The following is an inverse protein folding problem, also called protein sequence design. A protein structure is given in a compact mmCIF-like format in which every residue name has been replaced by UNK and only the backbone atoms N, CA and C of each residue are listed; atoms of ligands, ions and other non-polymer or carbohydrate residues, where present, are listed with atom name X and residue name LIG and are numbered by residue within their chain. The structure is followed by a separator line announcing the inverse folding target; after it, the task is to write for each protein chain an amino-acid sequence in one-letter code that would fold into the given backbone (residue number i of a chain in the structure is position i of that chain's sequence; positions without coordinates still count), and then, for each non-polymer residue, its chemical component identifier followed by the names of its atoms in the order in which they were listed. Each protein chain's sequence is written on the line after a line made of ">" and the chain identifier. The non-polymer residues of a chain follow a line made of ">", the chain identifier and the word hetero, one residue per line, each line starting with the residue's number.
data_IF_371693734500
#
_entry.id   IF_371693734500
#
_cell.length_a   1.000
_cell.length_b   1.000
_cell.length_c   1.000
_cell.angle_alpha   90.00
_cell.angle_beta   90.00
_cell.angle_gamma   90.00
#
_symmetry.space_group_name_H-M   'P 1'
#
loop_
_entity.id
_entity.type
_entity.pdbx_description
1 polymer ?
#
# COMPACT_ATOMS: atom_id res chain seq x y z
N UNK A 1 16.71 5.41 4.55
CA UNK A 1 15.66 5.19 4.99
C UNK A 1 15.08 4.04 5.69
N UNK A 2 14.72 3.40 7.04
CA UNK A 2 14.43 2.12 7.46
C UNK A 2 12.81 2.09 7.99
N UNK A 3 12.34 1.47 7.33
CA UNK A 3 10.91 1.00 7.38
C UNK A 3 11.02 -1.24 8.39
N UNK A 4 10.86 -0.77 9.96
CA UNK A 4 11.47 -1.51 10.77
C UNK A 4 10.45 -2.44 11.51
N UNK A 5 9.82 -4.01 11.62
CA UNK A 5 9.23 -4.01 12.75
C UNK A 5 9.34 -3.71 14.61
N UNK A 6 7.86 -4.51 15.29
CA UNK A 6 8.59 -3.81 16.31
C UNK A 6 9.91 -5.02 17.18
N UNK A 7 10.18 -4.48 17.80
CA UNK A 7 11.32 -4.95 18.28
C UNK A 7 12.16 -5.62 17.70
N UNK A 8 12.51 -4.44 16.28
CA UNK A 8 14.13 -5.18 15.25
C UNK A 8 15.13 -4.42 15.89
N UNK A 9 15.23 -4.14 16.83
CA UNK A 9 16.49 -3.23 17.12
C UNK A 9 16.34 -1.50 16.74
N UNK A 10 15.44 -0.66 15.93
CA UNK A 10 15.75 0.25 15.71
C UNK A 10 16.60 1.16 16.19
N UNK A 11 15.64 1.28 17.93
CA UNK A 11 16.57 2.68 18.77
C UNK A 11 18.26 2.39 19.05
N UNK A 12 18.29 1.12 19.31
CA UNK A 12 20.08 0.49 19.33
C UNK A 12 20.80 0.82 18.28
N UNK A 13 19.81 0.45 16.84
CA UNK A 13 20.75 1.16 16.07
C UNK A 13 20.79 2.41 15.33
N UNK A 14 19.99 3.20 16.04
CA UNK A 14 19.39 4.54 16.13
C UNK A 14 20.64 5.24 16.67
N UNK A 15 20.88 5.09 18.14
CA UNK A 15 22.00 4.92 18.95
C UNK A 15 23.44 4.83 18.29
N UNK A 16 23.44 3.60 18.00
CA UNK A 16 25.06 3.79 17.49
C UNK A 16 25.42 4.31 16.42
N UNK A 17 24.60 4.42 15.37
CA UNK A 17 24.65 6.01 14.44
C UNK A 17 25.13 6.85 15.12
N UNK A 18 24.09 7.47 15.97
CA UNK A 18 24.32 8.39 16.50
C UNK A 18 25.58 8.41 16.94
N UNK A 19 26.25 7.97 17.93
CA UNK A 19 28.07 7.84 18.63
C UNK A 19 28.61 7.59 17.68
N UNK A 20 28.53 6.66 16.00
CA UNK A 20 29.25 6.97 15.32
C UNK A 20 29.89 7.84 14.84
N UNK A 21 28.72 8.52 14.17
CA UNK A 21 28.45 10.03 13.32
C UNK A 21 29.72 11.25 14.96
N UNK A 22 29.41 11.45 16.00
CA UNK A 22 29.84 12.12 17.16
C UNK A 22 30.90 11.71 16.77
N UNK A 23 31.62 10.47 17.33
CA UNK A 23 32.98 10.20 17.47
C UNK A 23 33.74 10.43 15.94
N UNK A 24 33.44 10.14 15.29
CA UNK A 24 33.91 10.78 13.98
C UNK A 24 33.92 12.31 13.03
N UNK A 25 33.27 13.03 13.79
CA UNK A 25 33.19 14.59 13.52
C UNK A 25 33.65 15.45 14.43
N UNK A 26 34.47 15.57 14.59
CA UNK A 26 34.82 16.72 15.87
C UNK A 26 34.24 17.71 15.49
N UNK A 27 33.69 18.50 16.59
CA UNK A 27 32.46 19.65 17.01
C UNK A 27 31.07 19.47 16.13
N UNK A 28 30.83 18.50 15.64
CA UNK A 28 29.41 17.78 15.00
C UNK A 28 28.71 17.49 16.03
N UNK A 29 27.34 18.49 15.13
CA UNK A 29 26.18 18.85 16.22
C UNK A 29 25.03 17.69 15.61
N UNK A 30 24.45 16.58 16.32
CA UNK A 30 24.10 15.34 16.14
C UNK A 30 22.62 15.61 17.07
N UNK A 31 21.35 14.73 16.55
CA UNK A 31 20.05 15.12 17.33
C UNK A 31 19.39 13.24 17.13
N UNK A 32 19.08 13.54 18.27
CA UNK A 32 18.16 12.13 18.22
C UNK A 32 16.16 12.74 18.41
N UNK A 33 16.17 12.46 17.59
CA UNK A 33 14.71 13.50 17.24
C UNK A 33 13.36 12.67 17.19
N UNK A 34 12.82 12.26 18.55
CA UNK A 34 11.95 11.79 18.95
C UNK A 34 10.11 12.33 18.92
N UNK A 35 9.26 11.79 18.48
CA UNK A 35 7.64 12.71 18.26
C UNK A 35 7.37 13.01 19.24
N UNK A 36 7.18 12.69 20.97
CA UNK A 36 7.08 13.64 21.77
C UNK A 36 8.22 13.91 22.74
N UNK A 37 9.11 14.88 23.26
CA UNK A 37 10.06 14.96 24.23
C UNK A 37 10.33 14.14 25.52
N UNK A 38 8.47 14.34 26.17
CA UNK A 38 8.40 13.98 27.62
C UNK A 38 8.63 12.09 27.45
N UNK A 39 8.08 11.69 26.34
CA UNK A 39 8.10 10.16 26.26
C UNK A 39 9.60 9.89 25.60
N UNK A 40 10.44 10.27 24.91
CA UNK A 40 11.57 10.08 24.73
C UNK A 40 12.76 9.85 25.70
N UNK A 41 12.35 11.63 27.18
CA UNK A 41 12.85 11.06 27.66
C UNK A 41 12.78 9.88 28.85
N UNK A 42 11.80 9.69 29.03
CA UNK A 42 11.14 8.29 30.32
C UNK A 42 11.99 7.28 29.14
N UNK A 43 11.82 6.99 27.81
CA UNK A 43 12.06 5.67 27.22
C UNK A 43 13.67 5.37 26.84
N UNK A 44 14.28 6.81 26.69
CA UNK A 44 15.55 6.54 26.47
C UNK A 44 17.00 6.99 27.03
N UNK A 45 16.20 8.43 27.59
CA UNK A 45 17.09 9.43 28.47
C UNK A 45 17.00 8.84 30.31
N UNK A 46 15.90 8.69 30.38
CA UNK A 46 16.23 8.23 32.19
C UNK A 46 16.74 7.03 32.35
N UNK A 47 16.43 5.76 31.69
CA UNK A 47 17.46 4.39 31.44
C UNK A 47 18.57 4.60 31.35
N UNK A 48 19.06 5.57 31.34
CA UNK A 48 20.35 5.77 30.36
C UNK A 48 20.76 5.11 29.14
N UNK A 49 20.14 4.30 28.51
CA UNK A 49 20.28 4.17 27.26
C UNK A 49 21.01 4.59 26.19
N UNK A 50 20.69 5.83 26.35
CA UNK A 50 21.73 7.25 25.61
C UNK A 50 22.84 7.06 26.25
N UNK A 51 23.05 7.78 27.67
CA UNK A 51 24.34 8.36 28.34
C UNK A 51 25.09 7.04 28.87
N UNK A 52 24.56 5.87 28.37
CA UNK A 52 25.28 4.73 28.68
C UNK A 52 25.62 3.51 28.00
N UNK A 53 25.74 3.71 26.38
CA UNK A 53 25.62 3.18 25.37
C UNK A 53 27.37 2.59 25.11
N UNK A 54 28.45 3.52 25.19
CA UNK A 54 29.66 3.13 25.40
C UNK A 54 30.28 1.91 26.57
N UNK A 55 29.22 1.91 27.29
CA UNK A 55 29.44 1.13 28.79
C UNK A 55 30.92 1.62 29.62
N UNK A 56 31.67 0.60 29.72
CA UNK A 56 33.19 0.72 30.30
C UNK A 56 34.05 1.84 29.12
N UNK A 57 33.32 2.19 28.91
CA UNK A 57 34.37 3.15 27.57
C UNK A 57 34.07 4.48 27.66
N UNK A 58 32.85 5.03 28.46
CA UNK A 58 32.15 5.85 28.98
C UNK A 58 33.68 7.36 28.75
N UNK A 59 33.81 7.40 30.13
CA UNK A 59 34.80 7.83 30.52
C UNK A 59 36.21 8.73 29.15
N UNK A 60 36.23 7.24 28.42
CA UNK A 60 37.53 7.60 27.26
C UNK A 60 37.25 8.29 26.78
N UNK A 61 35.46 8.75 26.18
CA UNK A 61 34.91 9.96 25.27
C UNK A 61 33.97 10.56 25.21
N UNK A 62 33.31 10.23 26.32
CA UNK A 62 32.32 11.89 27.00
C UNK A 62 32.84 12.53 28.08
N UNK A 63 33.27 13.88 27.25
CA UNK A 63 33.11 14.83 28.18
C UNK A 63 32.17 15.18 29.56
N UNK A 64 30.79 15.24 28.92
CA UNK A 64 29.97 15.93 30.22
C UNK A 64 28.91 15.82 29.66
N UNK A 65 27.84 14.87 30.42
CA UNK A 65 26.10 14.67 29.68
C UNK A 65 25.12 16.12 30.74
N UNK A 66 24.84 16.55 30.11
CA UNK A 66 23.81 17.71 30.12
C UNK A 66 22.57 17.31 30.70
N UNK A 67 21.75 17.33 31.62
CA UNK A 67 20.28 16.55 32.46
C UNK A 67 19.62 17.71 31.60
N UNK A 68 19.77 19.10 32.05
CA UNK A 68 18.46 19.73 31.58
C UNK A 68 18.55 20.03 30.11
N UNK A 69 19.00 19.57 29.34
CA UNK A 69 18.98 19.98 27.97
C UNK A 69 19.39 18.91 27.47
N UNK A 70 19.39 17.49 28.10
CA UNK A 70 18.90 15.80 27.22
C UNK A 70 19.92 16.32 25.96
N UNK A 71 21.34 16.72 26.82
CA UNK A 71 22.83 16.42 25.93
C UNK A 71 23.86 16.00 26.30
N UNK A 72 24.63 15.19 25.47
CA UNK A 72 25.77 14.76 25.89
C UNK A 72 26.75 14.97 25.01
N UNK A 73 27.52 15.72 25.50
CA UNK A 73 29.27 16.26 24.96
C UNK A 73 30.19 15.43 25.22
N UNK A 74 31.28 15.26 23.70
CA UNK A 74 31.91 14.58 23.44
C UNK A 74 33.43 15.41 23.85
N UNK A 75 34.77 14.35 23.94
CA UNK A 75 36.11 15.16 24.30
C UNK A 75 36.45 15.99 22.91
N UNK A 76 35.98 15.31 21.74
CA UNK A 76 36.42 15.82 20.62
C UNK A 76 35.51 16.98 20.20
N UNK A 77 34.61 17.27 21.02
CA UNK A 77 33.60 18.73 20.73
C UNK A 77 32.58 18.93 20.43
N UNK A 78 32.12 17.47 19.89
CA UNK A 78 30.92 17.18 19.28
C UNK A 78 29.80 16.93 20.28
N UNK A 79 28.46 16.55 20.13
CA UNK A 79 27.57 16.44 20.63
C UNK A 79 26.15 15.50 20.42
N UNK A 80 25.36 15.01 21.20
CA UNK A 80 24.34 14.38 20.88
C UNK A 80 23.69 15.10 21.52
N UNK A 81 22.00 15.43 21.14
CA UNK A 81 20.95 16.07 21.45
C UNK A 81 19.78 15.19 21.32
N UNK A 82 18.85 14.75 22.51
CA UNK A 82 17.52 14.45 22.59
C UNK A 82 16.78 16.07 22.14
N UNK A 83 15.57 15.87 21.07
CA UNK A 83 14.98 16.29 20.54
C UNK A 83 13.38 15.69 20.67
N UNK A 84 12.35 16.23 21.05
CA UNK A 84 10.83 16.31 20.40
C UNK A 84 10.74 16.88 19.45
N UNK A 85 9.39 16.65 18.60
CA UNK A 85 8.97 16.86 17.63
C UNK A 85 7.68 18.04 17.82
N UNK A 86 7.31 17.66 18.82
CA UNK A 86 6.08 18.45 19.19
C UNK A 86 6.30 19.71 19.14
N UNK A 87 7.61 20.31 19.56
CA UNK A 87 7.67 21.74 19.32
C UNK A 87 8.00 22.07 17.77
N UNK A 88 7.15 22.51 16.48
CA UNK A 88 7.51 22.23 15.59
C UNK A 88 8.50 23.88 15.04
N UNK A 89 8.24 24.86 15.77
CA UNK A 89 9.09 25.62 16.04
C UNK A 89 10.74 25.68 16.64
N UNK A 90 10.70 24.78 17.00
CA UNK A 90 12.32 24.26 17.94
C UNK A 90 13.28 23.47 16.22
N UNK A 91 12.27 23.52 15.55
CA UNK A 91 13.20 22.57 14.46
C UNK A 91 13.94 23.91 13.98
N UNK A 92 13.98 24.84 13.51
CA UNK A 92 14.47 25.53 12.60
C UNK A 92 15.38 26.59 13.32
N UNK A 93 15.65 26.34 14.71
CA UNK A 93 17.19 27.13 15.17
C UNK A 93 17.98 26.04 14.99
N UNK A 94 17.83 25.10 14.50
CA UNK A 94 18.91 23.67 14.83
C UNK A 94 20.43 23.79 13.44
N UNK A 95 21.24 23.30 13.60
CA UNK A 95 22.43 23.16 13.04
C UNK A 95 22.95 22.40 12.77
N UNK A 96 22.48 20.81 12.22
CA UNK A 96 22.27 19.77 12.59
C UNK A 96 23.71 19.49 11.56
N UNK A 97 24.82 18.50 12.14
CA UNK A 97 25.71 17.81 11.06
C UNK A 97 25.42 16.31 10.81
N UNK A 98 23.90 16.00 11.71
CA UNK A 98 23.56 14.72 11.42
C UNK A 98 22.87 15.12 12.33
N UNK A 99 21.06 13.69 11.76
CA UNK A 99 20.09 13.94 12.32
C UNK A 99 19.28 12.06 12.31
N UNK A 100 18.58 11.59 13.54
CA UNK A 100 17.94 10.76 13.24
C UNK A 100 16.62 10.85 13.85
N UNK A 101 15.62 10.30 13.28
CA UNK A 101 14.10 10.21 13.29
C UNK A 101 13.87 8.72 13.70
N UNK A 102 13.35 8.54 15.28
CA UNK A 102 13.08 7.74 15.70
C UNK A 102 11.20 7.64 15.58
N UNK A 103 10.98 6.37 15.53
CA UNK A 103 9.56 6.44 15.28
C UNK A 103 8.70 7.30 14.20
N UNK A 104 9.09 7.62 13.23
CA UNK A 104 9.09 8.83 12.12
C UNK A 104 7.08 9.05 11.51
N UNK A 105 6.97 7.81 11.80
CA UNK A 105 4.87 8.12 11.71
C UNK A 105 4.39 9.08 12.58
N UNK A 106 4.98 8.77 13.85
CA UNK A 106 4.17 9.54 14.75
C UNK A 106 4.47 11.34 15.28
N UNK A 107 5.60 11.61 14.28
CA UNK A 107 6.01 12.69 14.40
C UNK A 107 5.15 14.04 13.76
N UNK A 108 5.53 15.32 14.06
CA UNK A 108 4.98 16.33 13.36
C UNK A 108 5.28 17.07 11.66
N UNK A 109 4.77 16.66 11.24
CA UNK A 109 5.48 16.73 9.47
C UNK A 109 6.11 18.35 9.29
N UNK A 110 5.38 18.99 10.23
CA UNK A 110 5.72 20.63 9.89
C UNK A 110 7.39 20.69 10.90
N UNK A 111 7.15 19.97 11.76
CA UNK A 111 8.99 20.15 12.10
C UNK A 111 9.87 19.29 11.12
N UNK A 112 9.54 18.23 10.61
CA UNK A 112 10.25 17.79 9.47
C UNK A 112 10.64 18.90 8.46
N UNK A 113 9.56 19.57 7.93
CA UNK A 113 9.80 20.52 6.96
C UNK A 113 11.05 21.56 7.46
N UNK A 114 10.41 22.68 8.28
CA UNK A 114 11.17 22.84 9.09
C UNK A 114 12.97 22.59 9.38
N UNK A 115 13.29 21.52 9.64
CA UNK A 115 14.21 20.68 9.66
C UNK A 115 15.46 20.28 8.80
N UNK A 116 14.49 19.80 7.85
CA UNK A 116 14.74 19.32 6.66
C UNK A 116 15.67 20.45 5.98
N UNK A 117 15.16 21.17 5.65
CA UNK A 117 16.54 22.22 5.01
C UNK A 117 17.40 22.93 5.88
N UNK A 118 17.45 22.83 7.30
CA UNK A 118 19.05 22.74 7.80
C UNK A 118 20.00 21.84 7.31
N UNK A 119 19.42 20.51 7.34
CA UNK A 119 20.10 19.42 6.86
C UNK A 119 20.69 19.72 5.36
N UNK A 120 19.38 19.72 4.41
CA UNK A 120 20.46 19.76 3.19
C UNK A 120 21.22 21.05 2.90
N UNK A 121 21.71 22.38 3.95
CA UNK A 121 22.31 23.34 3.59
C UNK A 121 23.76 22.90 4.30
N UNK A 122 23.70 21.71 4.82
CA UNK A 122 25.27 20.99 5.42
C UNK A 122 25.26 19.52 4.85
N UNK A 123 24.45 19.60 3.54
CA UNK A 123 24.29 18.38 2.98
C UNK A 123 24.55 16.99 4.55
N UNK A 124 23.74 17.49 5.66
CA UNK A 124 23.86 16.43 6.47
C UNK A 124 23.46 15.01 6.73
N UNK A 125 23.77 13.78 6.82
CA UNK A 125 22.91 12.42 6.97
C UNK A 125 21.69 12.46 8.06
N UNK A 126 21.17 11.99 7.12
CA UNK A 126 19.62 11.48 7.95
C UNK A 126 19.11 10.08 8.02
N UNK A 127 19.24 9.32 9.19
CA UNK A 127 18.09 8.24 9.19
C UNK A 127 17.31 8.75 9.54
N UNK A 128 16.17 7.92 8.66
CA UNK A 128 14.54 7.79 9.61
C UNK A 128 14.24 6.57 9.59
N UNK A 129 14.06 6.14 10.80
CA UNK A 129 13.43 4.53 11.04
C UNK A 129 11.58 4.77 11.60
N UNK A 130 11.41 4.03 11.78
CA UNK A 130 9.96 3.37 12.33
C UNK A 130 8.78 2.66 11.48
N UNK A 131 8.24 1.88 12.58
CA UNK A 131 7.20 1.22 11.56
C UNK A 131 5.92 1.85 10.78
N UNK A 132 5.78 0.96 9.74
CA UNK A 132 4.36 1.49 9.21
C UNK A 132 3.31 2.42 9.84
N UNK A 133 3.04 3.54 9.01
CA UNK A 133 1.69 4.06 9.29
C UNK A 133 0.28 3.19 9.43
N UNK A 134 -0.64 3.56 9.53
CA UNK A 134 -2.23 3.26 8.59
C UNK A 134 -2.20 3.29 8.00
N UNK A 135 -2.23 4.67 7.52
CA UNK A 135 -2.98 4.97 6.24
C UNK A 135 -2.04 5.57 5.23
N UNK A 136 -1.76 4.96 4.10
CA UNK A 136 -1.37 5.27 2.66
C UNK A 136 -0.82 6.67 2.57
N UNK A 137 -1.81 7.85 2.16
CA UNK A 137 -1.63 9.06 2.20
C UNK A 137 -0.93 9.49 3.08
N UNK A 138 -0.12 8.92 4.44
CA UNK A 138 0.68 9.56 5.43
C UNK A 138 2.08 10.11 4.87
N UNK A 139 2.39 11.17 5.30
CA UNK A 139 3.65 11.39 5.15
C UNK A 139 4.99 10.68 4.94
N UNK A 140 4.60 9.84 5.93
CA UNK A 140 5.47 8.79 6.04
C UNK A 140 6.10 7.80 4.70
N UNK A 141 5.23 7.61 4.19
CA UNK A 141 5.01 6.59 2.74
C UNK A 141 5.42 7.60 1.50
N UNK A 142 4.87 9.07 1.74
CA UNK A 142 5.85 10.13 0.73
C UNK A 142 7.42 9.52 0.82
N UNK A 143 7.46 10.36 2.13
CA UNK A 143 9.24 10.32 2.65
C UNK A 143 9.88 9.06 2.09
N UNK A 144 9.21 7.87 2.48
CA UNK A 144 9.78 6.73 1.68
C UNK A 144 9.87 6.32 0.43
N UNK A 145 9.35 6.89 -0.64
CA UNK A 145 8.90 6.88 -2.09
C UNK A 145 10.15 7.95 -2.36
N UNK A 146 9.85 9.16 -1.84
CA UNK A 146 11.18 10.33 -1.90
C UNK A 146 12.89 9.90 -1.76
N UNK A 147 12.60 8.90 -0.59
CA UNK A 147 13.75 8.02 -0.65
C UNK A 147 14.34 7.09 -1.28
N UNK A 148 13.23 5.85 -2.07
CA UNK A 148 13.63 5.08 -2.77
C UNK A 148 14.07 6.00 -4.06
N UNK A 149 13.48 7.17 -4.78
CA UNK A 149 14.22 7.98 -5.89
C UNK A 149 15.36 8.54 -5.73
N UNK A 150 15.53 9.11 -4.36
CA UNK A 150 16.94 9.71 -4.45
C UNK A 150 18.29 8.80 -4.54
N UNK A 151 19.19 9.25 -5.83
CA UNK A 151 20.33 8.17 -5.96
C UNK A 151 21.59 8.50 -4.70
N UNK A 152 21.23 9.69 -3.87
CA UNK A 152 22.11 9.43 -2.72
C UNK A 152 21.42 8.85 -1.56
N UNK A 153 20.21 8.32 -1.96
CA UNK A 153 19.32 7.56 -0.09
C UNK A 153 19.51 6.26 -0.57
N UNK A 154 19.25 5.60 0.74
CA UNK A 154 19.19 3.93 0.65
C UNK A 154 18.01 4.01 1.22
N UNK A 155 17.16 2.27 0.72
CA UNK A 155 16.04 2.05 1.94
C UNK A 155 15.93 0.57 2.12
N UNK A 156 15.69 0.48 3.36
CA UNK A 156 15.50 -1.21 4.07
C UNK A 156 14.74 -0.94 4.64
N UNK A 157 13.92 -2.26 4.27
CA UNK A 157 12.23 -2.76 5.00
C UNK A 157 13.25 -3.61 5.70
N UNK A 158 12.87 -3.92 7.19
CA UNK A 158 13.16 -4.82 8.12
C UNK A 158 12.20 -5.41 8.84
N UNK A 159 11.75 -6.68 8.53
CA UNK A 159 10.35 -7.22 9.13
C UNK A 159 11.30 -7.94 10.86
N UNK A 160 10.49 -8.17 11.80
CA UNK A 160 10.93 -8.69 13.03
C UNK A 160 11.36 -9.79 13.20
N UNK A 161 11.25 -10.94 12.04
CA UNK A 161 11.55 -12.09 11.58
C UNK A 161 13.22 -12.20 11.55
N UNK A 162 13.69 -10.91 10.89
CA UNK A 162 14.79 -10.92 10.49
C UNK A 162 15.80 -10.11 11.16
N UNK A 163 15.80 -10.26 12.72
CA UNK A 163 16.14 -10.04 14.14
C UNK A 163 16.70 -11.24 14.87
N UNK A 164 17.67 -11.56 14.82
CA UNK A 164 19.07 -12.99 15.03
C UNK A 164 17.70 -13.00 16.21
N UNK A 165 18.04 -12.20 17.36
CA UNK A 165 17.82 -12.76 18.52
C UNK A 165 15.77 -12.40 19.00
N UNK A 166 14.98 -12.93 18.25
CA UNK A 166 13.97 -12.43 18.40
C UNK A 166 13.49 -14.51 18.20
N UNK A 167 12.29 -15.06 19.16
CA UNK A 167 12.15 -16.45 19.24
C UNK A 167 11.24 -16.57 17.96
N UNK A 168 11.28 -17.39 17.34
CA UNK A 168 10.17 -17.50 15.81
C UNK A 168 8.86 -18.54 16.45
N UNK A 169 9.10 -19.48 17.05
CA UNK A 169 7.83 -19.50 17.61
C UNK A 169 6.74 -19.12 18.14
N UNK A 170 7.77 -17.94 18.93
CA UNK A 170 6.46 -16.63 19.91
C UNK A 170 6.27 -16.18 18.46
N UNK A 171 7.25 -15.91 17.38
CA UNK A 171 6.31 -14.61 16.17
C UNK A 171 5.07 -15.78 15.56
N UNK A 172 5.37 -17.26 15.83
CA UNK A 172 4.31 -17.87 14.70
C UNK A 172 2.94 -17.66 15.58
N UNK A 173 2.49 -18.20 17.08
CA UNK A 173 1.61 -17.99 18.10
C UNK A 173 1.11 -16.54 17.83
N UNK A 174 1.95 -15.04 17.93
CA UNK A 174 1.53 -13.84 17.83
C UNK A 174 0.83 -14.27 16.34
N UNK A 175 1.39 -14.51 15.44
CA UNK A 175 0.50 -14.94 13.86
C UNK A 175 -0.67 -15.04 14.11
N UNK A 176 -0.80 -16.88 14.62
CA UNK A 176 -1.80 -17.26 14.95
C UNK A 176 -2.93 -16.24 15.69
N UNK A 177 -2.41 -16.02 16.48
CA UNK A 177 -3.43 -15.08 17.98
C UNK A 177 -3.86 -14.09 16.99
N UNK A 178 -3.18 -13.49 16.28
CA UNK A 178 -3.59 -12.03 15.36
C UNK A 178 -4.52 -12.22 14.38
N UNK A 179 -4.47 -13.48 13.73
CA UNK A 179 -5.82 -14.00 12.74
C UNK A 179 -6.79 -14.12 13.46
N UNK A 180 -6.57 -15.15 14.40
CA UNK A 180 -7.91 -15.40 15.35
C UNK A 180 -8.66 -14.20 15.70
N UNK A 181 -8.20 -13.25 16.70
CA UNK A 181 -8.55 -11.77 16.65
C UNK A 181 -9.18 -10.81 15.40
N UNK A 182 -8.56 -11.34 14.64
CA UNK A 182 -9.15 -10.56 13.04
C UNK A 182 -7.92 -8.94 13.13
N UNK A 183 -6.98 -9.04 13.66
CA UNK A 183 -6.11 -7.91 13.36
C UNK A 183 -4.92 -8.22 12.77
N UNK A 184 -4.86 -9.23 11.70
CA UNK A 184 -4.33 -9.06 10.43
C UNK A 184 -3.23 -8.02 10.17
N UNK A 185 -4.10 -7.38 9.90
CA UNK A 185 -3.66 -6.14 9.32
C UNK A 185 -2.34 -5.07 9.94
N UNK A 186 -2.82 -5.27 11.64
CA UNK A 186 -1.87 -4.84 12.53
C UNK A 186 -0.44 -5.96 12.57
N UNK A 187 -0.83 -6.90 12.44
CA UNK A 187 0.53 -7.77 12.46
C UNK A 187 1.47 -7.62 11.57
N UNK A 188 0.58 -7.44 10.28
CA UNK A 188 1.46 -6.91 9.02
C UNK A 188 2.36 -5.72 9.14
N UNK A 189 1.67 -4.85 9.67
CA UNK A 189 2.32 -3.47 9.86
C UNK A 189 3.63 -3.59 10.99
N UNK A 190 3.04 -4.10 11.94
CA UNK A 190 4.14 -4.19 13.38
C UNK A 190 4.98 -5.40 13.50
N UNK A 191 4.86 -6.48 12.63
CA UNK A 191 5.93 -7.85 12.79
C UNK A 191 6.65 -7.32 11.12
N UNK A 192 5.40 -7.30 9.99
CA UNK A 192 6.19 -8.29 9.00
C UNK A 192 6.63 -6.64 7.74
N UNK A 193 6.50 -5.46 8.86
CA UNK A 193 6.79 -3.92 8.74
C UNK A 193 5.88 -3.25 7.20
N UNK A 194 4.87 -4.52 6.75
CA UNK A 194 4.06 -3.86 5.39
C UNK A 194 3.74 -2.93 5.75
N UNK A 195 3.17 -1.88 4.52
CA UNK A 195 2.27 -0.94 4.48
C UNK A 195 1.12 -1.48 4.30
N UNK A 196 0.27 -1.70 5.22
CA UNK A 196 -1.00 -2.27 5.17
C UNK A 196 -2.00 -1.50 5.97
N UNK A 197 -2.82 -0.58 5.38
CA UNK A 197 -4.09 0.13 5.86
C UNK A 197 -5.03 -1.10 6.73
N UNK A 198 -5.57 -0.07 7.72
CA UNK A 198 -6.73 -0.83 8.37
C UNK A 198 -6.75 -0.96 10.21
N UNK A 199 -6.88 -0.05 10.58
CA UNK A 199 -7.41 0.49 11.92
C UNK A 199 -8.30 -0.46 12.20
N UNK A 200 -9.13 0.11 13.16
CA UNK A 200 -10.56 -0.86 14.16
C UNK A 200 -11.95 -0.58 13.00
N UNK A 201 -11.34 0.64 12.32
CA UNK A 201 -12.68 1.28 11.29
C UNK A 201 -12.58 0.73 9.84
N UNK A 202 -11.74 0.01 9.46
CA UNK A 202 -11.30 -0.76 8.09
C UNK A 202 -12.96 -1.55 7.63
N UNK A 203 -13.33 -0.71 6.31
CA UNK A 203 -14.82 -1.75 5.87
C UNK A 203 -14.12 -2.87 5.03
N UNK A 204 -12.92 -3.21 4.78
CA UNK A 204 -12.43 -4.34 4.23
C UNK A 204 -11.31 -5.16 5.03
N UNK A 205 -11.16 -5.28 6.57
CA UNK A 205 -10.67 -6.02 7.60
C UNK A 205 -9.84 -7.46 6.68
N UNK A 206 -11.04 -8.32 6.17
CA UNK A 206 -10.58 -9.60 5.70
C UNK A 206 -9.70 -9.74 4.21
N UNK A 207 -9.60 -8.36 3.87
CA UNK A 207 -8.72 -8.11 2.63
C UNK A 207 -7.19 -8.57 2.71
N UNK A 208 -6.92 -9.85 2.12
CA UNK A 208 -5.06 -10.24 2.16
C UNK A 208 -4.73 -9.68 1.20
N UNK A 209 -3.61 -8.38 1.54
CA UNK A 209 -2.95 -8.28 0.45
C UNK A 209 -1.50 -9.29 0.37
N UNK A 210 -1.15 -9.36 -1.23
CA UNK A 210 -0.19 -10.19 -1.32
C UNK A 210 1.56 -9.81 -1.06
N UNK A 211 2.66 -10.76 -0.95
CA UNK A 211 3.72 -9.99 -0.14
C UNK A 211 4.25 -9.50 -1.52
N UNK A 212 5.31 -8.67 -1.19
CA UNK A 212 6.03 -8.27 -2.06
C UNK A 212 7.76 -8.35 -1.65
N UNK A 213 8.92 -8.95 -2.62
CA UNK A 213 9.93 -8.96 -2.16
C UNK A 213 10.78 -7.43 -1.73
N UNK A 214 11.91 -7.23 -1.46
CA UNK A 214 12.30 -6.08 -0.82
C UNK A 214 12.38 -5.24 -2.36
N UNK A 215 12.64 -5.93 -3.33
CA UNK A 215 12.19 -4.85 -4.67
C UNK A 215 11.11 -4.30 -5.14
N UNK A 216 9.66 -4.88 -4.54
CA UNK A 216 8.96 -4.30 -4.37
C UNK A 216 8.09 -5.41 -5.45
N UNK A 217 8.80 -6.74 -5.81
CA UNK A 217 8.38 -7.74 -7.20
C UNK A 217 7.38 -8.45 -5.97
N UNK A 218 6.32 -9.07 -6.99
CA UNK A 218 5.10 -9.70 -5.91
C UNK A 218 5.66 -11.25 -5.65
N UNK A 219 5.72 -11.71 -4.72
CA UNK A 219 6.38 -13.19 -4.43
C UNK A 219 5.52 -13.98 -4.13
N UNK A 220 3.95 -14.01 -4.27
CA UNK A 220 3.05 -14.77 -4.51
C UNK A 220 1.57 -14.72 -4.21
N UNK A 221 0.55 -15.29 -4.54
CA UNK A 221 -1.25 -15.35 -4.19
C UNK A 221 -1.30 -14.86 -3.18
N UNK A 222 -2.42 -13.95 -2.42
CA UNK A 222 -2.74 -14.12 -1.00
C UNK A 222 -4.59 -14.60 -1.60
N UNK A 223 -5.03 -14.61 -0.94
CA UNK A 223 -6.33 -14.95 -0.48
C UNK A 223 -6.82 -14.44 -1.70
N UNK A 224 -6.82 -13.09 -2.09
CA UNK A 224 -7.90 -12.18 -2.71
C UNK A 224 -7.28 -11.63 -3.67
N UNK A 225 -5.29 -11.34 -3.78
CA UNK A 225 -5.08 -10.47 -4.63
C UNK A 225 -3.77 -12.01 -5.87
N UNK A 226 -4.20 -11.98 -6.79
CA UNK A 226 -3.73 -12.92 -7.55
C UNK A 226 -2.58 -12.41 -8.36
N UNK A 227 -1.71 -12.89 -9.06
CA UNK A 227 -1.18 -12.76 -10.60
C UNK A 227 -1.97 -13.01 -11.23
N UNK A 228 -1.39 -11.82 -12.44
CA UNK A 228 -2.43 -11.46 -13.58
C UNK A 228 -2.93 -12.35 -14.26
N UNK A 229 -1.34 -13.37 -14.51
CA UNK A 229 -1.25 -14.54 -15.67
C UNK A 229 -1.83 -15.68 -15.11
N UNK A 230 -1.99 -16.18 -13.96
CA UNK A 230 -2.37 -17.32 -13.19
C UNK A 230 -4.20 -16.48 -13.13
N UNK A 231 -4.97 -15.60 -13.51
CA UNK A 231 -6.23 -15.24 -13.44
C UNK A 231 -6.83 -15.43 -14.69
N UNK A 232 -5.94 -14.74 -15.92
CA UNK A 232 -5.93 -15.27 -17.33
C UNK A 232 -5.93 -16.17 -17.74
N UNK A 233 -4.86 -17.32 -17.01
CA UNK A 233 -5.11 -18.70 -17.52
C UNK A 233 -6.33 -19.84 -17.21
N UNK A 234 -6.92 -19.08 -15.78
CA UNK A 234 -7.98 -19.90 -15.07
C UNK A 234 -9.39 -19.16 -16.00
N UNK A 235 -9.54 -18.05 -16.57
CA UNK A 235 -10.41 -17.49 -17.37
C UNK A 235 -10.11 -18.22 -18.55
N UNK A 236 -9.15 -18.30 -19.17
CA UNK A 236 -8.70 -18.63 -20.69
C UNK A 236 -9.15 -20.70 -20.63
N UNK A 237 -9.43 -21.41 -19.81
CA UNK A 237 -9.69 -22.26 -19.19
C UNK A 237 -10.88 -23.06 -19.98
N UNK A 238 -11.76 -21.87 -19.61
CA UNK A 238 -13.32 -21.88 -19.93
C UNK A 238 -13.77 -20.74 -19.99
N UNK A 239 -13.46 -20.04 -21.11
CA UNK A 239 -13.62 -18.81 -21.54
C UNK A 239 -15.21 -18.28 -21.83
N UNK A 240 -16.07 -19.38 -22.40
CA UNK A 240 -17.51 -19.21 -22.55
C UNK A 240 -18.22 -19.14 -21.43
N UNK A 241 -17.87 -19.43 -19.87
CA UNK A 241 -18.05 -19.35 -18.95
C UNK A 241 -18.44 -17.95 -18.68
N UNK A 242 -17.26 -17.12 -19.07
CA UNK A 242 -17.36 -15.77 -18.38
C UNK A 242 -17.74 -14.67 -19.45
N UNK A 243 -18.38 -13.39 -18.64
CA UNK A 243 -18.47 -12.42 -19.07
C UNK A 243 -17.60 -11.25 -18.96
N UNK A 244 -17.52 -10.35 -19.70
CA UNK A 244 -16.48 -9.54 -19.36
C UNK A 244 -17.17 -7.75 -19.69
N UNK A 245 -16.88 -7.48 -17.76
CA UNK A 245 -17.21 -6.11 -17.72
C UNK A 245 -16.25 -4.71 -17.66
N UNK A 246 -16.35 -3.51 -18.34
CA UNK A 246 -15.77 -2.40 -17.99
C UNK A 246 -16.18 -1.34 -17.18
N UNK A 247 -16.12 -0.92 -16.18
CA UNK A 247 -17.15 0.34 -15.47
C UNK A 247 -15.88 1.61 -15.09
N UNK A 248 -16.52 2.46 -15.46
CA UNK A 248 -15.79 3.56 -15.33
C UNK A 248 -16.69 4.67 -13.90
N UNK A 249 -15.78 5.32 -13.02
CA UNK A 249 -15.95 6.43 -12.33
C UNK A 249 -14.97 7.92 -12.64
N UNK A 250 -15.76 8.32 -13.21
CA UNK A 250 -14.91 9.27 -13.72
C UNK A 250 -14.64 10.44 -12.88
N UNK A 251 -13.66 10.65 -11.75
CA UNK A 251 -13.77 11.98 -11.14
C UNK A 251 -12.94 12.86 -11.43
N UNK A 252 -14.01 14.10 -11.60
CA UNK A 252 -13.72 14.83 -12.29
C UNK A 252 -12.50 16.61 -11.70
N UNK A 253 -12.06 16.00 -10.63
CA UNK A 253 -11.11 16.58 -9.88
C UNK A 253 -10.19 16.04 -9.20
N UNK A 254 -10.00 14.72 -8.74
CA UNK A 254 -9.34 13.89 -7.76
C UNK A 254 -8.78 12.42 -7.84
N UNK A 255 -9.56 11.75 -8.84
CA UNK A 255 -9.18 10.43 -9.65
C UNK A 255 -10.31 10.43 -10.77
N UNK A 256 -9.93 9.30 -11.51
CA UNK A 256 -10.37 8.70 -12.78
C UNK A 256 -9.93 7.16 -12.63
N UNK A 257 -11.52 6.30 -12.43
CA UNK A 257 -11.29 5.10 -11.77
C UNK A 257 -11.67 4.29 -13.20
N UNK A 258 -11.24 3.50 -14.01
CA UNK A 258 -11.82 2.21 -14.44
C UNK A 258 -11.45 1.10 -14.15
N UNK A 259 -12.11 0.28 -14.01
CA UNK A 259 -11.94 -1.30 -13.32
C UNK A 259 -12.43 -2.02 -14.88
N UNK A 260 -11.43 -3.34 -15.18
CA UNK A 260 -11.66 -4.10 -15.84
C UNK A 260 -11.95 -5.33 -15.14
N UNK A 261 -13.24 -6.34 -15.51
CA UNK A 261 -13.45 -7.80 -14.70
C UNK A 261 -14.26 -8.47 -15.48
N UNK A 262 -13.78 -9.92 -15.54
CA UNK A 262 -14.55 -10.89 -15.31
C UNK A 262 -15.08 -11.29 -14.55
N UNK A 263 -16.57 -12.19 -14.41
CA UNK A 263 -17.42 -12.62 -13.80
C UNK A 263 -17.93 -13.91 -14.59
N UNK A 264 -17.89 -14.82 -13.87
CA UNK A 264 -18.06 -15.88 -13.98
C UNK A 264 -19.45 -16.69 -14.08
N UNK A 265 -20.45 -16.74 -14.89
CA UNK A 265 -21.69 -16.84 -14.72
C UNK A 265 -22.33 -18.18 -14.10
N UNK A 266 -21.58 -19.31 -13.74
CA UNK A 266 -22.08 -20.03 -12.97
C UNK A 266 -21.56 -20.04 -11.37
N UNK A 267 -20.38 -19.77 -11.48
CA UNK A 267 -19.76 -19.19 -9.60
C UNK A 267 -20.09 -18.06 -8.90
N UNK A 268 -20.11 -17.46 -9.91
CA UNK A 268 -20.45 -16.07 -9.52
C UNK A 268 -19.20 -15.07 -9.33
N UNK A 269 -17.93 -15.80 -9.18
CA UNK A 269 -16.60 -15.16 -9.09
C UNK A 269 -16.48 -14.38 -10.33
N UNK A 270 -16.41 -13.07 -9.27
CA UNK A 270 -15.53 -11.49 -9.90
C UNK A 270 -14.24 -11.40 -9.99
N UNK A 271 -13.37 -11.48 -11.17
CA UNK A 271 -12.25 -11.33 -11.33
C UNK A 271 -11.99 -9.74 -11.61
N UNK A 272 -11.14 -8.95 -11.03
CA UNK A 272 -11.10 -7.57 -11.57
C UNK A 272 -9.53 -7.54 -12.31
N UNK A 273 -9.18 -7.78 -13.64
CA UNK A 273 -8.38 -8.23 -14.00
C UNK A 273 -7.25 -7.14 -14.46
N UNK A 274 -7.85 -5.47 -14.68
CA UNK A 274 -6.69 -5.03 -14.69
C UNK A 274 -7.44 -3.31 -14.58
N UNK A 275 -6.89 -2.44 -13.80
CA UNK A 275 -7.44 -0.90 -14.20
C UNK A 275 -6.52 -0.10 -14.74
N UNK A 276 -7.34 1.20 -14.49
CA UNK A 276 -6.80 2.69 -15.13
C UNK A 276 -7.53 3.32 -13.71
N UNK A 277 -6.24 4.09 -12.88
CA UNK A 277 -6.06 4.58 -11.74
C UNK A 277 -5.40 5.88 -12.44
N UNK A 278 -6.12 6.91 -12.95
CA UNK A 278 -5.27 8.24 -13.12
C UNK A 278 -5.45 9.53 -11.73
N UNK A 279 -4.54 9.73 -11.61
CA UNK A 279 -4.66 10.92 -10.76
C UNK A 279 -3.94 12.30 -11.50
N UNK A 280 -3.70 12.40 -12.67
CA UNK A 280 -2.66 13.47 -13.08
C UNK A 280 -4.44 14.22 -14.16
N UNK A 281 -4.80 15.45 -13.91
CA UNK A 281 -5.77 16.05 -14.42
C UNK A 281 -5.93 16.05 -15.92
N UNK A 282 -4.61 16.73 -16.51
CA UNK A 282 -4.31 16.56 -17.88
C UNK A 282 -4.32 15.11 -18.35
N UNK A 283 -4.62 14.01 -18.26
CA UNK A 283 -4.38 12.87 -18.28
C UNK A 283 -5.90 12.38 -17.83
N UNK A 284 -6.91 13.02 -17.43
CA UNK A 284 -8.38 12.39 -17.23
C UNK A 284 -9.26 12.54 -18.06
N UNK A 285 -8.85 13.37 -19.14
CA UNK A 285 -9.60 13.97 -20.18
C UNK A 285 -10.20 12.02 -21.15
N UNK A 286 -11.23 12.17 -21.22
CA UNK A 286 -12.31 11.51 -22.04
C UNK A 286 -11.37 10.92 -23.23
N UNK A 287 -10.84 11.83 -24.16
CA UNK A 287 -9.39 11.14 -24.73
C UNK A 287 -8.14 10.69 -24.49
N UNK A 288 -7.55 10.70 -23.65
CA UNK A 288 -6.77 9.65 -23.28
C UNK A 288 -7.08 9.13 -22.67
N UNK A 289 -8.07 9.08 -21.78
CA UNK A 289 -8.40 7.68 -20.66
C UNK A 289 -9.40 6.36 -21.88
N UNK A 290 -10.19 6.91 -22.61
CA UNK A 290 -11.03 6.00 -23.27
C UNK A 290 -10.52 5.18 -24.39
N UNK A 291 -9.43 5.57 -25.17
CA UNK A 291 -8.19 4.93 -26.02
C UNK A 291 -7.70 3.68 -25.39
N UNK A 292 -7.16 4.35 -24.00
CA UNK A 292 -6.52 3.10 -23.34
C UNK A 292 -7.10 2.06 -22.61
N UNK A 293 -8.85 2.44 -22.31
CA UNK A 293 -9.63 1.56 -22.12
C UNK A 293 -9.84 0.63 -23.08
N UNK A 294 -10.16 0.75 -24.17
CA UNK A 294 -10.26 0.01 -25.31
C UNK A 294 -9.21 -0.75 -25.32
N UNK A 295 -7.76 -0.82 -25.45
CA UNK A 295 -6.41 -1.29 -25.85
C UNK A 295 -6.68 -2.37 -24.70
N UNK A 296 -7.06 -1.94 -23.49
CA UNK A 296 -7.11 -3.12 -22.81
C UNK A 296 -8.05 -4.16 -22.60
N UNK A 297 -9.08 -3.85 -22.62
CA UNK A 297 -10.18 -4.83 -23.40
C UNK A 297 -10.02 -5.33 -24.65
N UNK A 298 -9.25 -4.91 -25.38
CA UNK A 298 -8.71 -5.76 -26.48
C UNK A 298 -7.52 -6.87 -25.95
N UNK A 299 -6.93 -6.22 -25.04
CA UNK A 299 -5.09 -7.26 -24.69
C UNK A 299 -6.11 -8.26 -23.82
N UNK A 300 -7.11 -7.92 -23.29
CA UNK A 300 -7.64 -8.96 -22.32
C UNK A 300 -8.83 -10.01 -22.50
N UNK A 301 -9.82 -9.64 -23.40
CA UNK A 301 -10.27 -10.41 -24.18
C UNK A 301 -11.35 -9.75 -25.70
N UNK A 302 -10.26 -9.88 -26.82
CA UNK A 302 -10.47 -9.24 -27.74
C UNK A 302 -11.35 -9.42 -28.77
N UNK A 303 -12.16 -11.15 -28.77
CA UNK A 303 -12.87 -11.75 -29.32
C UNK A 303 -14.48 -11.70 -28.86
N UNK A 304 -14.59 -10.80 -27.47
CA UNK A 304 -15.61 -11.49 -26.47
C UNK A 304 -16.33 -9.58 -26.39
N UNK A 305 -17.48 -9.53 -26.45
CA UNK A 305 -18.60 -8.51 -26.05
C UNK A 305 -18.33 -7.73 -24.54
N UNK A 306 -17.86 -6.24 -24.40
CA UNK A 306 -17.47 -5.81 -22.93
C UNK A 306 -18.92 -5.27 -22.34
N UNK A 307 -19.67 -5.56 -21.51
CA UNK A 307 -20.42 -4.60 -21.20
C UNK A 307 -20.28 -3.41 -20.20
N UNK A 308 -20.35 -2.37 -20.68
CA UNK A 308 -19.52 -0.64 -20.36
C UNK A 308 -20.35 0.22 -19.13
N UNK A 309 -20.17 0.42 -18.08
CA UNK A 309 -20.74 0.46 -17.35
C UNK A 309 -20.29 1.97 -16.63
N UNK A 310 -21.09 2.90 -16.26
CA UNK A 310 -20.26 4.35 -15.84
C UNK A 310 -21.28 4.68 -15.31
N UNK A 311 -20.94 5.36 -14.16
CA UNK A 311 -21.06 6.58 -13.28
C UNK A 311 -22.30 7.42 -13.67
N UNK A 312 -23.57 7.20 -13.32
CA UNK A 312 -24.82 8.46 -13.70
C UNK A 312 -24.87 9.90 -13.50
N UNK A 313 -23.82 10.11 -12.65
CA UNK A 313 -23.69 11.37 -12.40
C UNK A 313 -22.95 12.28 -13.10
N UNK A 314 -21.90 11.53 -14.00
CA UNK A 314 -20.61 11.47 -15.19
C UNK A 314 -21.71 11.96 -16.68
N UNK A 315 -22.40 12.21 -16.79
CA UNK A 315 -22.89 11.94 -18.06
C UNK A 315 -22.32 12.65 -19.34
N UNK A 316 -21.23 13.72 -18.44
CA UNK A 316 -20.48 14.52 -19.76
C UNK A 316 -19.14 13.40 -20.09
N UNK A 317 -18.57 12.05 -19.49
CA UNK A 317 -18.03 11.36 -20.07
C UNK A 317 -18.58 10.68 -21.05
N UNK A 318 -20.11 10.06 -20.96
CA UNK A 318 -20.73 9.50 -21.20
C UNK A 318 -20.94 10.19 -22.74
N UNK A 319 -21.40 11.44 -22.86
CA UNK A 319 -21.31 12.39 -23.93
C UNK A 319 -20.07 12.32 -25.14
N UNK A 320 -19.24 12.64 -24.43
CA UNK A 320 -17.82 12.58 -25.20
C UNK A 320 -17.50 11.01 -25.77
N UNK A 321 -17.61 10.24 -24.49
CA UNK A 321 -17.71 9.04 -25.64
C UNK A 321 -18.72 8.75 -26.78
N UNK A 322 -19.71 9.20 -26.76
CA UNK A 322 -20.94 8.57 -27.63
C UNK A 322 -20.37 9.89 -29.18
N UNK A 323 -19.87 10.75 -28.73
CA UNK A 323 -20.11 12.14 -29.80
C UNK A 323 -18.04 11.24 -30.72
N UNK A 324 -17.36 10.76 -29.84
CA UNK A 324 -16.27 10.49 -30.86
C UNK A 324 -15.75 9.38 -30.74
N UNK A 325 -16.75 8.03 -30.16
CA UNK A 325 -16.29 6.65 -30.44
C UNK A 325 -17.72 6.08 -31.46
N UNK A 326 -18.32 6.79 -31.08
CA UNK A 326 -19.97 6.19 -31.40
C UNK A 326 -19.93 4.84 -30.30
N UNK A 327 -19.88 4.83 -29.41
CA UNK A 327 -19.86 3.61 -28.37
C UNK A 327 -21.01 4.14 -27.12
N UNK A 328 -22.11 3.35 -27.05
CA UNK A 328 -22.97 3.55 -25.96
C UNK A 328 -22.45 2.57 -24.80
N UNK A 329 -22.21 3.30 -23.61
CA UNK A 329 -22.12 3.14 -22.15
C UNK A 329 -24.01 3.05 -21.54
N UNK A 330 -23.32 2.00 -20.61
CA UNK A 330 -25.00 1.91 -19.41
C UNK A 330 -24.51 2.81 -18.45
N UNK A 331 -25.93 3.47 -18.42
CA UNK A 331 -25.38 3.85 -16.68
C UNK A 331 -25.92 3.37 -16.03
N UNK A 332 -24.88 3.57 -14.52
CA UNK A 332 -25.05 2.80 -12.81
C UNK A 332 -26.37 3.59 -12.28
N UNK A 333 -27.16 3.48 -11.88
CA UNK A 333 -27.94 4.24 -10.93
C UNK A 333 -26.94 4.05 -9.60
N UNK A 334 -26.31 5.51 -9.22
CA UNK A 334 -26.62 5.69 -7.84
C UNK A 334 -27.16 5.71 -6.78
N UNK A 335 -27.66 4.63 -6.34
CA UNK A 335 -29.23 4.67 -5.22
C UNK A 335 -28.03 4.88 -3.76
N UNK A 336 -28.30 6.18 -3.77
CA UNK A 336 -27.05 6.98 -2.64
C UNK A 336 -27.44 6.03 -1.82
N UNK A 337 -28.63 5.73 -1.08
CA UNK A 337 -29.34 5.09 -0.16
C UNK A 337 -28.68 3.39 0.06
N UNK A 338 -28.12 3.29 -0.48
CA UNK A 338 -27.45 1.49 -0.47
C UNK A 338 -25.60 1.58 -1.12
N UNK A 339 -25.19 2.47 -0.64
CA UNK A 339 -23.36 2.16 -0.53
C UNK A 339 -23.27 1.34 0.55
N UNK A 340 -23.57 1.89 1.97
CA UNK A 340 -23.40 0.60 2.70
C UNK A 340 -23.93 -1.02 2.36
N UNK A 341 -24.93 -1.16 2.46
CA UNK A 341 -25.37 -2.09 1.51
C UNK A 341 -24.93 -2.99 0.88
N UNK A 342 -24.39 -2.55 -0.54
CA UNK A 342 -23.59 -2.76 -1.67
C UNK A 342 -21.83 -3.03 -0.91
N UNK A 343 -21.78 -2.18 -0.13
CA UNK A 343 -20.29 -2.55 0.61
C UNK A 343 -20.00 -3.77 1.44
N UNK A 344 -21.63 -4.35 2.06
CA UNK A 344 -21.43 -5.08 2.77
C UNK A 344 -21.28 -6.59 1.53
N UNK A 345 -22.02 -6.39 0.76
CA UNK A 345 -22.50 -7.64 -0.35
C UNK A 345 -20.93 -7.77 -0.86
N UNK A 346 -19.79 -6.58 -0.95
CA UNK A 346 -18.49 -6.89 -1.36
C UNK A 346 -17.61 -7.54 -0.81
N UNK A 347 -17.60 -7.44 0.83
CA UNK A 347 -17.70 -7.95 1.71
C UNK A 347 -17.91 -9.53 2.09
N UNK A 348 -19.14 -9.79 1.83
CA UNK A 348 -19.88 -11.11 1.64
C UNK A 348 -18.72 -11.98 0.72
N UNK A 349 -18.80 -11.23 -0.76
CA UNK A 349 -17.90 -11.75 -2.09
C UNK A 349 -16.87 -12.33 -1.84
N UNK A 350 -15.90 -10.97 -0.55
CA UNK A 350 -14.50 -11.59 -0.38
C UNK A 350 -14.24 -12.47 0.50
N UNK A 351 -14.84 -12.91 1.73
CA UNK A 351 -15.58 -13.87 2.56
C UNK A 351 -15.63 -14.97 1.89
N UNK A 352 -16.22 -15.26 0.87
CA UNK A 352 -16.61 -16.44 0.06
C UNK A 352 -15.52 -16.54 -0.69
N UNK A 353 -14.27 -15.93 -0.66
CA UNK A 353 -13.43 -16.27 -1.68
C UNK A 353 -13.59 -15.92 -3.65
N UNK A 354 -14.92 -15.34 -3.72
CA UNK A 354 -16.01 -14.50 -5.03
C UNK A 354 -15.62 -13.93 -5.59
N UNK A 355 -14.19 -12.65 -4.84
CA UNK A 355 -13.91 -11.38 -5.00
C UNK A 355 -12.26 -11.58 -5.46
N UNK A 356 -12.07 -11.36 -6.64
CA UNK A 356 -10.38 -11.73 -6.79
C UNK A 356 -10.17 -10.52 -7.38
N UNK A 357 -8.72 -10.33 -7.53
CA UNK A 357 -8.06 -8.81 -7.67
C UNK A 357 -6.64 -9.71 -8.26
N UNK A 358 -6.63 -9.08 -9.54
CA UNK A 358 -5.34 -8.83 -10.10
C UNK A 358 -3.96 -7.76 -9.61
N UNK A 359 -2.98 -8.70 -9.42
CA UNK A 359 -2.05 -7.39 -8.85
C UNK A 359 -1.35 -6.32 -9.42
N UNK A 360 -1.85 -6.45 -10.44
CA UNK A 360 -1.96 -5.21 -11.92
C UNK A 360 -3.06 -4.16 -10.73
N UNK A 361 -4.21 -4.31 -10.21
CA UNK A 361 -4.94 -3.32 -10.05
C UNK A 361 -4.48 -2.48 -8.70
N UNK A 362 -3.34 -2.02 -8.35
CA UNK A 362 -2.80 -1.27 -7.30
C UNK A 362 -3.45 0.08 -7.18
N UNK A 363 -4.55 0.16 -7.64
CA UNK A 363 -5.26 1.73 -6.71
C UNK A 363 -6.54 0.92 -6.61
N UNK A 364 -6.98 0.16 -6.89
CA UNK A 364 -8.17 -0.68 -5.88
C UNK A 364 -7.61 -1.78 -4.77
N UNK A 365 -6.83 -2.33 -4.82
CA UNK A 365 -5.94 -2.64 -4.08
C UNK A 365 -5.70 -1.57 -2.96
N UNK A 366 -5.19 -0.24 -3.10
CA UNK A 366 -5.00 0.56 -2.21
C UNK A 366 -6.10 1.49 -1.57
N UNK A 367 -7.21 1.43 -2.29
CA UNK A 367 -7.99 2.15 -1.68
C UNK A 367 -8.94 0.91 -0.48
N UNK A 368 -9.44 -0.32 -1.10
CA UNK A 368 -9.96 -1.08 -0.52
C UNK A 368 -9.15 -1.51 0.86
N UNK A 369 -8.20 -1.11 0.93
CA UNK A 369 -6.94 -1.55 2.41
C UNK A 369 -7.55 -0.41 2.96
N UNK A 370 -6.90 1.48 2.31
CA UNK A 370 -6.87 1.88 3.28
C UNK A 370 -9.08 2.66 3.64
N UNK A 371 -9.78 1.89 2.83
CA UNK A 371 -11.04 2.44 3.02
C UNK A 371 -11.43 1.96 4.50
N UNK A 372 -11.75 3.22 5.63
CA UNK A 372 -12.23 3.65 7.22
C UNK A 372 -13.20 4.13 7.09
N UNK A 373 -14.03 3.89 7.72
CA UNK A 373 -15.34 4.91 8.43
C UNK A 373 -14.32 5.84 9.23
N UNK A 374 -15.05 6.90 9.28
CA UNK A 374 -14.76 8.21 10.33
C UNK A 374 -14.56 7.69 11.62
N UNK A 375 -14.58 8.54 12.83
CA UNK A 375 -14.43 8.12 14.17
C UNK A 375 -16.05 8.23 14.72
N UNK A 376 -16.97 8.69 13.85
CA UNK A 376 -18.57 8.61 14.20
C UNK A 376 -18.85 7.23 13.47
N UNK A 377 -18.41 6.49 12.67
CA UNK A 377 -18.60 5.38 12.06
C UNK A 377 -19.47 5.42 10.73
N UNK A 378 -19.13 6.77 10.08
CA UNK A 378 -19.56 7.26 8.52
C UNK A 378 -18.73 6.85 7.51
N UNK A 379 -19.20 6.42 6.41
CA UNK A 379 -18.46 6.22 5.21
C UNK A 379 -17.70 6.94 4.48
N UNK A 380 -15.97 7.78 4.57
CA UNK A 380 -16.15 8.61 4.15
C UNK A 380 -16.29 8.92 2.03
N UNK A 381 -16.48 9.96 2.45
CA UNK A 381 -16.46 10.42 0.21
C UNK A 381 -15.56 10.58 -0.38
N UNK A 382 -14.37 10.05 0.25
CA UNK A 382 -12.78 10.39 -1.05
C UNK A 382 -12.23 9.90 -0.85
N UNK A 383 -11.59 9.18 -1.87
CA UNK A 383 -10.36 8.03 -1.78
C UNK A 383 -10.83 6.48 -2.44
N UNK A 384 -12.28 6.69 -2.68
CA UNK A 384 -13.33 5.84 -3.15
C UNK A 384 -13.62 5.22 -4.21
N UNK A 385 -12.67 6.24 -5.88
CA UNK A 385 -13.57 6.33 -7.26
C UNK A 385 -12.90 4.20 -7.43
N UNK A 386 -12.02 3.72 -7.49
CA UNK A 386 -12.17 2.23 -7.79
C UNK A 386 -12.37 1.39 -7.47
N UNK A 387 -13.11 1.81 -5.59
CA UNK A 387 -14.34 1.16 -5.20
C UNK A 387 -15.32 1.45 -5.80
N UNK A 388 -15.99 2.88 -5.67
CA UNK A 388 -16.90 2.86 -6.40
C UNK A 388 -17.23 2.35 -8.17
N UNK A 389 -16.42 2.47 -8.69
CA UNK A 389 -16.12 1.61 -10.11
C UNK A 389 -16.72 -0.28 -9.90
N UNK A 390 -15.93 -0.77 -9.23
CA UNK A 390 -16.16 -2.25 -8.64
C UNK A 390 -17.70 -2.52 -8.12
N UNK A 391 -18.32 -1.03 -7.45
CA UNK A 391 -19.93 -1.56 -7.04
C UNK A 391 -20.54 -1.72 -8.04
N UNK A 392 -20.24 -0.45 -9.43
CA UNK A 392 -20.83 -0.46 -10.35
C UNK A 392 -20.83 -1.98 -11.40
N UNK A 393 -19.40 -2.67 -11.50
CA UNK A 393 -19.47 -3.70 -12.19
C UNK A 393 -20.36 -4.66 -11.29
N UNK A 394 -20.06 -4.79 -9.89
CA UNK A 394 -21.40 -5.91 -9.14
C UNK A 394 -22.68 -5.44 -9.59
N UNK A 395 -23.53 -4.31 -9.51
CA UNK A 395 -24.42 -4.14 -10.21
C UNK A 395 -25.13 -4.28 -11.48
N UNK A 396 -23.94 -4.24 -12.62
CA UNK A 396 -24.10 -4.59 -13.69
C UNK A 396 -24.05 -5.84 -14.13
N UNK A 397 -23.57 -6.31 -13.23
CA UNK A 397 -23.12 -7.83 -13.55
C UNK A 397 -24.25 -9.06 -12.64
N UNK A 398 -25.04 -8.18 -11.55
CA UNK A 398 -26.35 -8.64 -10.40
C UNK A 398 -26.02 -9.38 -9.57
N UNK A 399 -24.47 -9.05 -9.04
CA UNK A 399 -23.99 -9.35 -8.05
C UNK A 399 -24.50 -8.93 -6.68
N UNK A 400 -25.73 -9.35 -6.11
CA UNK A 400 -26.68 -8.64 -5.25
C UNK A 400 -26.45 -9.37 -3.72
N UNK A 401 -26.03 -10.54 -4.10
CA UNK A 401 -26.07 -11.74 -2.98
C UNK A 401 -25.05 -12.50 -3.28
N UNK A 402 -24.19 -13.34 -2.13
CA UNK A 402 -22.76 -14.52 -2.73
C UNK A 402 -24.15 -15.60 -3.10
N UNK A 403 -24.18 -16.78 -3.71
CA UNK A 403 -24.86 -17.95 -4.22
C UNK A 403 -25.12 -18.87 -2.95
N UNK A 404 -26.02 -19.41 -2.90
CA UNK A 404 -26.19 -20.03 -1.33
C UNK A 404 -25.52 -21.49 -1.96
N UNK A 405 -25.82 -21.82 -3.35
CA UNK A 405 -24.97 -23.07 -3.40
C UNK A 405 -23.70 -22.51 -4.87
N UNK A 406 -22.88 -23.27 -5.00
CA UNK A 406 -21.71 -22.77 -5.76
C UNK A 406 -22.33 -23.80 -6.94
N UNK A 407 -22.85 -23.11 -7.97
CA UNK A 407 -22.74 -24.46 -9.10
C UNK A 407 -21.70 -23.73 -9.96
N UNK A 408 -20.73 -24.87 -9.60
CA UNK A 408 -19.65 -25.80 -10.15
C UNK A 408 -19.81 -26.56 -11.62
N UNK A 409 -18.91 -26.44 -12.57
CA UNK A 409 -19.14 -28.21 -12.73
C UNK A 409 -18.88 -28.90 -12.46
N UNK A 410 -19.54 -30.23 -12.91
CA UNK A 410 -18.77 -31.50 -12.36
C UNK A 410 -17.31 -31.48 -12.35
N UNK A 411 -17.04 -31.36 -13.41
CA UNK A 411 -15.54 -31.53 -13.84
C UNK A 411 -14.46 -30.46 -12.86
N UNK A 412 -15.16 -29.27 -12.69
CA UNK A 412 -14.40 -28.39 -11.70
C UNK A 412 -14.43 -29.09 -10.30
N UNK A 413 -14.97 -29.79 -10.11
CA UNK A 413 -15.09 -30.01 -8.40
C UNK A 413 -13.65 -30.80 -7.68
N UNK A 414 -13.05 -30.92 -8.95
CA UNK A 414 -11.21 -31.21 -8.16
C UNK A 414 -10.60 -30.02 -7.74
N UNK A 415 -9.86 -30.37 -6.67
CA UNK A 415 -9.29 -29.34 -6.29
C UNK A 415 -7.83 -29.40 -7.33
N UNK A 416 -7.55 -27.91 -8.23
CA UNK A 416 -6.76 -28.00 -9.35
C UNK A 416 -5.31 -27.74 -9.14
N UNK A 417 -4.46 -28.91 -9.20
CA UNK A 417 -3.18 -28.26 -8.96
C UNK A 417 -2.43 -27.94 -10.58
N UNK A 418 -1.58 -27.55 -10.27
CA UNK A 418 -0.50 -26.67 -11.10
C UNK A 418 -0.08 -27.83 -12.51
N UNK A 419 -0.25 -28.93 -12.16
CA UNK A 419 0.28 -30.04 -12.90
C UNK A 419 -1.19 -30.50 -13.73
N UNK A 420 -2.36 -30.12 -13.18
CA UNK A 420 -3.73 -30.28 -13.66
C UNK A 420 -3.52 -29.53 -15.20
N UNK A 421 -2.98 -28.31 -15.19
CA UNK A 421 -2.89 -27.55 -16.23
C UNK A 421 -1.96 -28.18 -17.39
N UNK A 422 -1.19 -28.91 -17.14
CA UNK A 422 -0.23 -29.16 -18.53
C UNK A 422 -0.68 -30.96 -19.07
N UNK A 423 -1.81 -31.79 -18.63
CA UNK A 423 -1.94 -32.87 -18.98
C UNK A 423 -3.51 -33.08 -19.55
N UNK A 424 -4.44 -31.56 -19.74
CA UNK A 424 -5.16 -31.96 -20.92
C UNK A 424 -5.14 -30.71 -22.37
N UNK A 425 -4.33 -31.01 -23.05
CA UNK A 425 -4.32 -30.48 -24.20
C UNK A 425 -5.12 -30.52 -25.39
N UNK A 426 -6.66 -29.89 -25.05
CA UNK A 426 -7.26 -29.63 -25.77
C UNK A 426 -8.08 -28.09 -25.50
N UNK A 427 -6.82 -27.53 -26.15
CA UNK A 427 -7.54 -26.09 -26.09
C UNK A 427 -8.20 -25.84 -27.11
N UNK A 428 -9.47 -25.57 -26.75
CA UNK A 428 -10.53 -24.88 -28.09
C UNK A 428 -9.84 -23.96 -27.95
N UNK A 429 -9.53 -22.95 -28.72
CA UNK A 429 -8.99 -21.52 -28.98
C UNK A 429 -7.33 -21.60 -28.68
N UNK A 430 -7.13 -20.28 -29.38
CA UNK A 430 -5.42 -20.45 -29.60
C UNK A 430 -5.61 -19.33 -27.75
N UNK A 431 -4.37 -19.90 -27.42
CA UNK A 431 -4.17 -18.55 -26.11
C UNK A 431 -4.02 -17.18 -26.52
N UNK A 432 -4.48 -16.27 -25.07
CA UNK A 432 -3.97 -14.96 -25.58
C UNK A 432 -2.60 -14.77 -24.93
N UNK A 433 -2.12 -14.53 -26.64
CA UNK A 433 -0.40 -14.21 -26.52
C UNK A 433 -0.26 -12.81 -26.29
N UNK A 434 0.41 -12.21 -25.04
CA UNK A 434 0.02 -11.01 -24.50
C UNK A 434 1.67 -10.49 -25.42
N UNK A 435 2.61 -11.26 -25.63
CA UNK A 435 3.80 -10.62 -25.72
C UNK A 435 3.85 -10.39 -27.41
N UNK A 436 3.62 -10.93 -28.31
CA UNK A 436 4.06 -11.05 -29.86
C UNK A 436 3.29 -9.95 -30.67
N UNK A 437 2.62 -9.67 -30.55
CA UNK A 437 1.83 -8.03 -31.32
C UNK A 437 1.96 -6.56 -31.26
N UNK A 438 2.89 -5.82 -30.51
CA UNK A 438 3.09 -4.86 -29.69
C UNK A 438 3.91 -4.00 -30.90
N UNK A 439 4.98 -4.53 -31.99
CA UNK A 439 5.80 -3.61 -32.04
C UNK A 439 6.17 -3.09 -33.23
N UNK A 440 4.76 -3.97 -34.38
CA UNK A 440 5.47 -3.07 -35.81
C UNK A 440 4.36 -2.57 -36.70
N UNK A 441 2.99 -1.81 -36.17
CA UNK A 441 1.96 -0.96 -36.69
C UNK A 441 2.07 0.41 -36.92
N UNK A 442 3.32 1.33 -35.43
CA UNK A 442 2.83 3.04 -35.39
C UNK A 442 4.07 3.63 -35.70
N UNK A 443 5.09 3.57 -37.01
CA UNK A 443 5.75 4.32 -37.32
C UNK A 443 5.11 4.28 -38.93
N UNK A 444 4.16 4.95 -39.28
CA UNK A 444 3.98 5.89 -40.80
C UNK A 444 3.58 6.63 -40.66
#
# INVERSE_FOLDING_TARGET
>A
MTRCGRKWGKTEMSIYVLYRWALTVPNGQFYYIAPFYNQASEIIWKPGRLQNFLGANKDKYIDSVHETDKRIVFKNGSFIKLVGSDNYEAGRGFNPDGAIYDEFKDHDYRFHQGFADNLLAKKAPLLIVGTPPELFDHFFVRTEDEFKLDPRGAYFKRPTHTNPYIDKEELELEKQASINKGEWAKYMREIEAEIVPGGANAIFPMLEIPRYDERGDFIGNSRHVHRHADLVAEINHYQKDWRFYAAYDPGSSSCFAALFAAVNVFSKKLVILDEIYEKRKIEMSTRRIYPRAKLKMKEIAPRYDWYQVYDNAATWFYNEVMAEYREALTPCDKDVNKKEEKLSVMKDFLLEDLFVISDRCKGLIQEMSTYATDDEGKIPKKNDHAIDAARYLMNAAHLNTVPRERHVRPEDRREWTTVDYMEDNEIVGEPIDFDSDITEEFYD
#
